data_IF_219634432493
#
_entry.id   IF_219634432493
#
_cell.length_a   1.000
_cell.length_b   1.000
_cell.length_c   1.000
_cell.angle_alpha   90.00
_cell.angle_beta   90.00
_cell.angle_gamma   90.00
#
_symmetry.space_group_name_H-M   'P 1'
#
loop_
_entity.id
_entity.type
_entity.pdbx_description
1 polymer ?
#
# COMPACT_ATOMS: atom_id res chain seq x y z
N UNK A 1 -25.23 4.78 -45.51
CA UNK A 1 -23.89 4.61 -45.69
C UNK A 1 -23.57 5.35 -44.71
N UNK A 2 -23.26 6.88 -44.30
CA UNK A 2 -23.10 7.20 -43.22
C UNK A 2 -22.79 6.68 -41.82
N UNK A 3 -24.35 5.69 -41.13
CA UNK A 3 -24.52 5.05 -40.07
C UNK A 3 -23.43 3.93 -40.27
N UNK A 4 -23.57 3.02 -41.46
CA UNK A 4 -22.51 1.60 -41.79
C UNK A 4 -21.27 2.10 -41.88
N UNK A 5 -20.80 3.53 -42.12
CA UNK A 5 -19.45 3.62 -41.49
C UNK A 5 -18.56 3.79 -40.61
N UNK A 6 -19.96 4.66 -39.91
CA UNK A 6 -19.50 4.53 -38.90
C UNK A 6 -19.48 3.69 -37.64
N UNK A 7 -20.25 2.60 -38.09
CA UNK A 7 -20.44 0.99 -37.26
C UNK A 7 -19.18 0.51 -37.81
N UNK A 8 -18.25 0.46 -39.01
CA UNK A 8 -17.34 -0.29 -39.45
C UNK A 8 -16.27 0.06 -39.12
N UNK A 9 -16.13 1.69 -38.52
CA UNK A 9 -14.87 2.88 -38.04
C UNK A 9 -15.21 2.25 -36.36
N UNK A 10 -16.12 2.28 -35.91
CA UNK A 10 -16.22 1.53 -34.19
C UNK A 10 -15.69 -0.15 -33.96
N UNK A 11 -16.06 -0.97 -35.08
CA UNK A 11 -15.79 -2.18 -35.38
C UNK A 11 -14.28 -2.30 -35.65
N UNK A 12 -13.35 -1.47 -36.65
CA UNK A 12 -12.53 -1.58 -36.47
C UNK A 12 -10.88 -1.45 -35.57
N UNK A 13 -11.55 0.04 -34.69
CA UNK A 13 -10.96 0.06 -33.46
C UNK A 13 -11.47 -0.69 -32.26
N UNK A 14 -12.65 -1.31 -32.13
CA UNK A 14 -12.45 -2.97 -31.20
C UNK A 14 -11.88 -3.52 -32.01
N UNK A 15 -11.51 -3.53 -32.98
CA UNK A 15 -10.32 -4.94 -33.61
C UNK A 15 -9.40 -4.87 -32.99
N UNK A 16 -8.80 -3.68 -33.69
CA UNK A 16 -7.40 -2.96 -33.03
C UNK A 16 -6.97 -3.66 -31.56
N UNK A 17 -7.91 -2.53 -30.57
CA UNK A 17 -7.91 -2.63 -29.13
C UNK A 17 -7.86 -4.30 -28.86
N UNK A 18 -8.59 -5.07 -29.20
CA UNK A 18 -8.94 -6.81 -29.10
C UNK A 18 -7.77 -6.91 -28.92
N UNK A 19 -6.79 -6.72 -30.46
CA UNK A 19 -5.32 -7.20 -31.05
C UNK A 19 -4.14 -7.01 -29.82
N UNK A 20 -4.77 -5.57 -29.43
CA UNK A 20 -3.56 -4.95 -28.38
C UNK A 20 -3.43 -5.89 -26.90
N UNK A 21 -5.18 -6.10 -26.67
CA UNK A 21 -4.87 -7.02 -25.12
C UNK A 21 -4.28 -8.22 -25.52
N UNK A 22 -4.29 -9.18 -26.55
CA UNK A 22 -4.38 -10.21 -27.07
C UNK A 22 -2.60 -10.44 -26.72
N UNK A 23 -1.42 -9.56 -26.24
CA UNK A 23 0.01 -9.76 -26.63
C UNK A 23 0.36 -9.25 -25.11
N UNK A 24 1.40 -9.84 -24.09
CA UNK A 24 1.47 -9.07 -22.77
C UNK A 24 2.51 -7.81 -23.27
N UNK A 25 2.84 -8.08 -24.12
CA UNK A 25 3.56 -6.82 -24.68
C UNK A 25 2.93 -5.00 -24.78
N UNK A 26 1.53 -5.45 -25.47
CA UNK A 26 0.45 -4.40 -25.37
C UNK A 26 -0.41 -4.59 -24.51
N UNK A 27 -1.30 -5.52 -24.22
CA UNK A 27 -2.30 -5.63 -23.15
C UNK A 27 -2.09 -4.97 -21.85
N UNK A 28 -2.72 -4.69 -21.57
CA UNK A 28 -3.54 -3.43 -20.27
C UNK A 28 -4.12 -3.65 -18.92
N UNK A 29 -3.64 -3.60 -17.83
CA UNK A 29 -4.76 -3.66 -16.81
C UNK A 29 -4.78 -4.88 -16.71
N UNK A 30 -6.44 -5.32 -16.47
CA UNK A 30 -6.74 -6.80 -16.18
C UNK A 30 -6.86 -7.52 -17.26
N UNK A 31 -6.75 -7.40 -18.57
CA UNK A 31 -6.00 -8.29 -19.42
C UNK A 31 -4.70 -8.47 -19.28
N UNK A 32 -3.86 -7.74 -18.87
CA UNK A 32 -2.50 -8.18 -18.63
C UNK A 32 -1.96 -8.78 -17.27
N UNK A 33 -3.47 -8.82 -16.02
CA UNK A 33 -3.38 -9.57 -15.10
C UNK A 33 -3.92 -11.01 -15.85
N UNK A 34 -4.47 -10.76 -16.86
CA UNK A 34 -4.37 -12.42 -17.34
C UNK A 34 -3.78 -13.34 -18.15
N UNK A 35 -2.84 -12.65 -18.40
CA UNK A 35 -1.67 -13.02 -19.40
C UNK A 35 -0.45 -13.35 -17.72
N UNK A 36 -0.50 -12.62 -16.99
CA UNK A 36 0.50 -13.10 -15.94
C UNK A 36 -0.03 -14.28 -15.24
N UNK A 37 -1.41 -14.80 -14.72
CA UNK A 37 -2.43 -15.21 -14.51
C UNK A 37 -1.95 -17.09 -15.34
N UNK A 38 -1.53 -16.84 -16.42
CA UNK A 38 -1.29 -17.87 -17.51
C UNK A 38 0.32 -18.72 -16.65
N UNK A 39 0.96 -17.61 -16.25
CA UNK A 39 2.39 -18.08 -15.83
C UNK A 39 2.50 -18.03 -14.04
N UNK A 40 1.46 -17.96 -13.44
CA UNK A 40 0.90 -17.98 -11.88
C UNK A 40 1.63 -16.86 -11.54
N UNK A 41 2.20 -15.61 -12.49
CA UNK A 41 2.21 -13.93 -11.68
C UNK A 41 0.95 -13.59 -11.81
N UNK A 42 0.76 -13.36 -10.36
CA UNK A 42 0.24 -12.28 -10.18
C UNK A 42 0.42 -10.66 -9.64
N UNK A 43 -0.70 -9.50 -9.93
CA UNK A 43 -0.24 -8.56 -9.47
C UNK A 43 0.24 -8.20 -8.01
N UNK A 44 1.10 -7.62 -8.01
CA UNK A 44 1.44 -7.16 -6.39
C UNK A 44 0.57 -6.30 -5.81
N UNK A 45 -0.26 -6.38 -4.74
CA UNK A 45 -1.19 -5.70 -4.31
C UNK A 45 -0.42 -4.34 -3.58
N UNK A 46 -0.65 -3.44 -3.41
CA UNK A 46 -0.21 -1.89 -2.42
C UNK A 46 -0.73 -2.90 -1.24
N UNK A 47 0.81 -2.85 0.26
CA UNK A 47 0.78 -2.76 1.38
C UNK A 47 0.65 -1.49 2.28
N UNK A 48 0.29 -1.15 3.42
CA UNK A 48 0.07 -0.15 4.27
C UNK A 48 1.59 -0.24 4.85
N UNK A 49 2.28 0.59 4.92
CA UNK A 49 3.02 1.06 5.67
C UNK A 49 2.83 0.76 7.32
N UNK A 50 3.67 0.09 8.02
CA UNK A 50 3.97 -0.22 9.58
C UNK A 50 4.62 0.63 10.28
N UNK A 51 4.43 0.77 11.87
CA UNK A 51 5.15 1.34 12.34
C UNK A 51 4.42 1.43 14.06
N UNK A 52 5.34 2.45 14.81
CA UNK A 52 4.45 2.22 16.34
C UNK A 52 4.50 3.57 16.67
N UNK A 53 3.36 4.99 17.51
CA UNK A 53 3.17 5.70 18.01
C UNK A 53 3.25 5.75 19.26
N UNK A 54 4.00 6.96 19.77
CA UNK A 54 3.88 7.07 21.28
C UNK A 54 3.28 8.07 21.39
N UNK A 55 2.16 8.37 22.36
CA UNK A 55 1.43 9.10 22.78
C UNK A 55 1.58 9.51 24.11
N UNK A 56 2.14 10.71 24.47
CA UNK A 56 2.25 11.52 25.66
C UNK A 56 1.10 11.84 26.49
N UNK A 57 1.51 12.12 27.30
CA UNK A 57 0.34 13.29 28.47
C UNK A 57 1.46 14.03 29.02
N UNK A 58 0.48 15.29 29.44
CA UNK A 58 1.54 16.39 29.80
C UNK A 58 1.92 16.15 31.38
N UNK A 59 0.92 15.55 32.07
CA UNK A 59 1.13 15.45 33.07
C UNK A 59 0.96 13.77 33.24
N UNK A 60 1.49 13.30 34.63
CA UNK A 60 0.95 11.79 34.57
C UNK A 60 -0.46 12.01 35.97
N UNK A 61 -1.10 10.80 35.11
CA UNK A 61 -2.23 10.99 36.07
C UNK A 61 -2.35 9.63 36.95
N UNK A 62 -3.50 10.43 37.87
CA UNK A 62 -4.05 9.39 39.00
C UNK A 62 -4.56 8.10 38.82
N UNK A 63 -4.96 7.90 37.30
CA UNK A 63 -5.96 7.11 36.80
C UNK A 63 -5.01 6.22 35.52
N UNK A 64 -5.15 5.21 35.24
CA UNK A 64 -5.15 4.42 33.74
C UNK A 64 -5.41 5.34 32.53
N UNK A 65 -4.87 5.51 31.33
CA UNK A 65 -5.84 6.45 29.96
C UNK A 65 -5.28 5.36 28.93
N UNK A 66 -6.89 5.18 28.42
CA UNK A 66 -6.69 4.24 27.30
C UNK A 66 -6.32 5.18 25.87
N UNK A 67 -5.69 4.32 25.04
CA UNK A 67 -5.84 4.62 23.71
C UNK A 67 -6.29 3.36 23.14
N UNK A 68 -7.35 3.35 22.22
CA UNK A 68 -8.28 2.53 21.73
C UNK A 68 -7.26 2.42 20.57
N UNK A 69 -7.82 0.88 19.88
CA UNK A 69 -7.05 0.27 18.33
C UNK A 69 -8.12 1.31 17.57
N UNK A 70 -7.55 1.89 16.63
CA UNK A 70 -8.18 2.64 15.36
C UNK A 70 -8.12 4.61 15.69
N UNK A 71 -7.10 4.99 16.47
CA UNK A 71 -7.16 5.69 17.07
C UNK A 71 -6.32 6.44 15.80
N UNK A 72 -6.43 7.55 14.91
CA UNK A 72 -6.29 8.24 14.14
C UNK A 72 -5.17 9.44 14.29
N UNK A 73 -4.09 9.30 14.06
CA UNK A 73 -2.83 10.25 13.83
C UNK A 73 -2.41 11.10 12.79
N UNK A 74 -2.07 11.60 12.24
CA UNK A 74 -1.49 12.37 10.96
C UNK A 74 -0.32 13.48 10.80
N UNK A 75 0.34 13.45 9.90
CA UNK A 75 1.56 14.46 9.47
C UNK A 75 0.83 15.29 9.09
N UNK A 76 2.06 16.31 9.40
CA UNK A 76 1.33 17.81 8.71
C UNK A 76 0.90 17.94 6.88
N UNK A 77 1.82 16.69 6.22
CA UNK A 77 0.71 16.40 4.72
C UNK A 77 -0.48 15.70 4.57
N UNK A 78 -1.10 15.59 5.79
CA UNK A 78 -2.40 14.80 6.15
C UNK A 78 -2.31 13.48 5.84
N UNK A 79 -1.04 12.73 5.86
CA UNK A 79 -1.36 11.18 5.83
C UNK A 79 -1.42 10.75 6.90
N UNK A 80 -2.48 9.79 6.56
CA UNK A 80 -3.59 9.10 8.08
C UNK A 80 -2.49 7.86 8.47
N UNK A 81 -2.46 7.74 10.07
CA UNK A 81 -2.49 6.31 10.38
C UNK A 81 -3.07 6.14 11.58
N UNK A 82 -3.31 5.02 12.04
CA UNK A 82 -4.36 4.29 12.90
C UNK A 82 -3.47 3.31 13.98
N UNK A 83 -3.80 3.42 14.61
CA UNK A 83 -3.74 2.31 15.84
C UNK A 83 -4.49 1.13 15.29
N UNK A 84 -3.74 -0.16 15.95
CA UNK A 84 -3.74 -1.24 15.26
C UNK A 84 -4.39 -2.22 16.66
N UNK A 85 -3.66 -1.99 17.79
CA UNK A 85 -4.64 -2.45 18.80
C UNK A 85 -4.34 -1.21 19.83
N UNK A 86 -5.15 -1.62 21.20
CA UNK A 86 -5.10 -0.84 22.07
C UNK A 86 -4.19 -0.49 23.37
N UNK A 87 -3.90 0.54 23.32
CA UNK A 87 -2.72 0.80 24.14
C UNK A 87 -3.21 1.86 25.77
N UNK A 88 -2.80 1.03 26.92
CA UNK A 88 -2.86 1.92 27.69
C UNK A 88 -1.60 2.73 28.71
N UNK A 89 -2.05 4.11 29.05
CA UNK A 89 -0.46 4.19 29.84
C UNK A 89 -1.47 4.44 31.58
N UNK A 90 -0.11 3.36 32.05
CA UNK A 90 -0.38 3.60 33.86
C UNK A 90 -0.85 4.77 34.81
N UNK A 91 -1.15 4.32 35.60
CA UNK A 91 -1.26 5.64 36.64
C UNK A 91 0.09 6.19 36.72
N UNK A 92 0.53 7.26 36.85
CA UNK A 92 1.85 7.49 37.59
C UNK A 92 2.86 7.45 35.80
N UNK A 93 2.48 6.98 35.18
CA UNK A 93 3.50 6.98 34.07
C UNK A 93 2.86 8.00 32.81
N UNK A 94 3.61 8.55 31.73
CA UNK A 94 3.19 9.84 31.12
C UNK A 94 3.28 9.32 29.17
N UNK A 95 3.62 8.22 29.05
CA UNK A 95 3.65 7.85 27.67
C UNK A 95 3.14 5.84 27.38
N UNK A 96 2.46 5.85 26.25
CA UNK A 96 2.54 4.79 25.82
C UNK A 96 2.99 4.42 24.49
N UNK A 97 3.97 3.42 24.01
CA UNK A 97 4.15 2.82 22.67
C UNK A 97 3.17 2.26 22.07
N UNK A 98 2.35 2.28 21.17
CA UNK A 98 1.59 0.90 20.14
C UNK A 98 1.65 0.79 18.75
N UNK A 99 1.35 -0.24 18.42
CA UNK A 99 1.55 -0.72 16.90
C UNK A 99 0.65 0.13 16.45
N UNK A 100 1.25 0.64 15.18
CA UNK A 100 -0.02 1.39 13.84
C UNK A 100 0.29 1.48 12.65
N UNK A 101 -0.66 1.40 11.82
CA UNK A 101 -0.03 1.51 9.95
C UNK A 101 -1.03 2.31 9.50
N UNK A 102 -0.70 2.99 8.44
CA UNK A 102 -1.07 3.52 7.49
C UNK A 102 -2.63 3.21 7.23
N UNK A 103 -3.15 4.47 6.86
CA UNK A 103 -4.79 4.10 6.41
C UNK A 103 -5.17 3.89 5.06
N UNK A 104 -4.14 5.16 4.71
CA UNK A 104 -4.02 4.50 3.09
C UNK A 104 -2.82 3.45 2.40
N UNK A 105 -3.11 2.22 2.06
CA UNK A 105 -2.42 1.46 1.04
C UNK A 105 -1.28 2.46 0.41
N UNK A 106 0.17 2.04 -0.04
CA UNK A 106 0.96 3.18 -0.69
C UNK A 106 2.72 3.13 -0.20
N UNK A 107 3.20 3.69 -1.04
CA UNK A 107 4.79 3.79 -0.41
C UNK A 107 4.49 5.78 -0.03
N UNK A 108 3.60 6.26 -0.36
CA UNK A 108 3.34 7.50 0.60
C UNK A 108 2.85 7.40 2.10
N UNK A 109 3.10 6.24 2.72
CA UNK A 109 2.82 5.78 4.21
C UNK A 109 4.20 5.58 4.76
N UNK A 110 5.11 5.41 4.16
CA UNK A 110 6.56 5.68 4.70
C UNK A 110 7.10 6.78 4.99
N UNK A 111 6.95 7.08 6.15
CA UNK A 111 7.21 8.42 6.67
C UNK A 111 8.38 8.59 7.64
N UNK A 112 9.34 9.73 7.84
CA UNK A 112 10.66 9.44 8.98
C UNK A 112 10.09 9.51 9.84
N UNK A 113 10.92 9.38 10.97
CA UNK A 113 10.72 9.85 12.00
C UNK A 113 10.46 11.04 12.97
N UNK A 114 9.47 10.65 13.64
CA UNK A 114 8.93 11.83 14.15
C UNK A 114 8.21 13.41 12.69
N UNK A 115 7.76 12.42 12.22
CA UNK A 115 6.84 13.32 11.40
C UNK A 115 4.99 13.29 11.68
N UNK A 116 5.42 12.08 12.36
CA UNK A 116 3.79 12.08 13.02
C UNK A 116 3.01 12.92 13.67
N UNK A 117 2.73 13.87 14.05
CA UNK A 117 2.52 14.58 15.31
C UNK A 117 1.35 15.34 15.40
N UNK A 118 0.33 15.31 14.67
CA UNK A 118 -1.19 15.70 14.76
C UNK A 118 -1.87 14.73 15.06
N UNK A 119 -2.80 15.07 16.09
CA UNK A 119 -3.82 14.22 16.88
C UNK A 119 -5.18 14.62 16.20
N UNK A 120 -5.69 13.52 15.61
CA UNK A 120 -7.00 13.69 15.28
C UNK A 120 -8.27 13.47 15.93
N UNK A 121 -8.11 12.49 16.15
CA UNK A 121 -9.23 11.96 17.52
C UNK A 121 -8.37 11.17 18.50
N UNK A 122 -8.37 11.68 19.85
CA UNK A 122 -7.56 10.99 21.10
C UNK A 122 -7.95 11.26 22.35
N UNK A 123 -7.96 10.61 23.55
CA UNK A 123 -8.22 10.73 24.33
C UNK A 123 -7.91 12.36 25.26
N UNK A 124 -9.11 12.81 25.99
CA UNK A 124 -8.49 14.38 25.78
C UNK A 124 -7.15 14.80 26.76
N UNK A 125 -6.83 13.09 27.74
CA UNK A 125 -5.55 13.85 28.24
C UNK A 125 -4.49 13.45 27.62
N UNK A 126 -4.40 12.95 26.49
CA UNK A 126 -3.16 12.75 25.45
C UNK A 126 -3.26 13.79 24.61
N UNK A 127 -2.16 14.86 25.21
CA UNK A 127 -1.66 16.31 24.26
C UNK A 127 -0.08 16.06 23.28
N UNK A 128 0.38 15.02 23.09
CA UNK A 128 0.95 14.62 22.20
C UNK A 128 1.13 13.19 21.45
N UNK A 129 1.67 13.26 20.23
CA UNK A 129 1.83 11.83 19.53
C UNK A 129 2.94 12.39 18.38
N UNK A 130 4.16 10.57 18.39
CA UNK A 130 5.39 10.60 17.49
C UNK A 130 6.11 9.65 17.33
N UNK A 131 5.92 9.30 15.78
CA UNK A 131 6.62 8.26 15.78
C UNK A 131 8.23 8.11 15.90
N UNK A 132 8.85 7.73 16.98
CA UNK A 132 10.41 7.69 17.45
C UNK A 132 10.98 6.94 16.03
N UNK A 133 9.98 5.63 15.54
CA UNK A 133 11.05 5.29 14.08
C UNK A 133 10.24 5.81 13.14
N UNK A 134 10.71 5.53 11.95
CA UNK A 134 10.16 5.42 10.64
C UNK A 134 9.33 4.58 10.32
N UNK A 135 7.96 4.59 9.80
CA UNK A 135 7.01 3.93 8.99
C UNK A 135 7.49 3.29 7.99
N UNK A 136 7.67 2.17 7.90
CA UNK A 136 7.93 1.17 6.47
C UNK A 136 6.92 0.49 6.24
N UNK A 137 7.24 -0.28 4.75
CA UNK A 137 7.04 -1.10 4.52
C UNK A 137 5.50 -1.45 3.44
N UNK A 138 4.79 -0.07 2.88
CA UNK A 138 4.20 0.66 2.48
C UNK A 138 5.03 0.72 1.19
N UNK A 139 4.02 -0.13 0.19
CA UNK A 139 4.30 -0.35 -1.24
C UNK A 139 2.82 -0.51 -2.30
N UNK A 140 3.22 0.87 -3.11
CA UNK A 140 2.09 1.09 -4.36
C UNK A 140 1.75 -0.19 -4.90
N UNK A 141 0.80 -0.52 -5.67
CA UNK A 141 0.11 -1.38 -7.00
C UNK A 141 1.24 -1.29 -7.58
N UNK A 142 1.78 -2.56 -8.29
CA UNK A 142 2.42 -3.05 -8.67
C UNK A 142 1.99 -2.05 -10.02
N UNK A 143 2.85 -1.46 -11.08
CA UNK A 143 2.25 -1.01 -12.75
C UNK A 143 2.24 -1.71 -13.50
N UNK A 144 1.68 -1.57 -14.50
CA UNK A 144 1.20 -2.23 -16.06
C UNK A 144 2.78 -2.54 -16.24
N UNK A 145 3.73 -1.75 -16.20
CA UNK A 145 4.75 -1.52 -16.65
C UNK A 145 5.87 -2.30 -16.12
N UNK A 146 5.72 -2.84 -14.78
CA UNK A 146 6.42 -3.55 -13.70
C UNK A 146 6.06 -5.02 -13.93
N UNK A 147 4.59 -5.24 -13.98
CA UNK A 147 4.03 -6.54 -14.25
C UNK A 147 4.32 -7.09 -15.67
N UNK A 148 4.51 -6.34 -16.65
CA UNK A 148 4.68 -6.54 -17.45
C UNK A 148 6.09 -7.06 -17.97
N UNK A 149 7.12 -6.47 -17.23
CA UNK A 149 8.61 -6.59 -17.56
C UNK A 149 8.66 -8.38 -16.70
N UNK A 150 8.14 -8.51 -15.37
CA UNK A 150 8.00 -10.00 -15.08
C UNK A 150 7.73 -10.95 -15.64
N UNK A 151 6.58 -10.39 -16.15
CA UNK A 151 5.43 -11.57 -16.95
C UNK A 151 6.82 -11.90 -18.32
N UNK A 152 7.41 -11.11 -19.00
CA UNK A 152 8.11 -11.15 -20.04
C UNK A 152 9.54 -11.72 -19.65
N UNK A 153 9.94 -11.63 -18.15
CA UNK A 153 11.03 -12.10 -17.65
C UNK A 153 10.84 -13.47 -17.67
N UNK A 154 9.22 -13.54 -17.19
CA UNK A 154 9.43 -14.94 -16.90
C UNK A 154 9.59 -16.11 -18.26
N UNK A 155 9.20 -15.55 -19.45
CA UNK A 155 9.59 -16.40 -20.53
C UNK A 155 11.07 -16.49 -21.14
N UNK A 156 11.85 -15.86 -20.64
CA UNK A 156 13.24 -15.42 -20.76
C UNK A 156 14.07 -16.69 -19.64
N UNK A 157 13.56 -16.94 -18.22
CA UNK A 157 13.87 -17.64 -17.51
C UNK A 157 13.59 -19.31 -17.42
N UNK A 158 13.06 -20.03 -18.27
CA UNK A 158 12.46 -21.53 -18.13
C UNK A 158 13.35 -22.23 -17.78
N UNK A 159 12.98 -23.19 -16.32
CA UNK A 159 14.59 -24.00 -16.39
C UNK A 159 14.55 -24.98 -17.46
N UNK A 160 16.07 -25.01 -17.68
CA UNK A 160 16.28 -26.17 -18.71
C UNK A 160 17.65 -27.04 -18.13
N UNK A 161 17.91 -27.10 -17.07
CA UNK A 161 18.69 -28.08 -16.63
C UNK A 161 20.23 -27.48 -16.60
N UNK A 162 20.09 -26.52 -17.36
CA UNK A 162 21.28 -25.86 -17.84
C UNK A 162 22.05 -24.40 -17.38
N UNK A 163 20.75 -23.77 -16.85
CA UNK A 163 20.74 -22.20 -16.80
C UNK A 163 20.45 -22.30 -15.12
N UNK A 164 20.43 -20.88 -14.20
CA UNK A 164 20.66 -20.58 -12.90
C UNK A 164 19.22 -21.05 -12.46
N UNK A 165 18.08 -20.77 -13.25
CA UNK A 165 16.46 -20.89 -13.11
C UNK A 165 16.31 -22.34 -12.50
N UNK A 166 17.39 -23.16 -13.01
CA UNK A 166 16.78 -24.93 -12.27
C UNK A 166 17.30 -24.83 -11.30
N UNK A 167 18.35 -24.13 -10.81
CA UNK A 167 19.20 -23.94 -9.17
C UNK A 167 18.81 -23.39 -8.31
N UNK A 168 17.54 -22.62 -8.27
CA UNK A 168 16.80 -21.87 -7.50
C UNK A 168 15.57 -21.97 -7.27
#
# INVERSE_FOLDING_TARGET
>A
LWAAAAQIQALEAQAEWVLGQSFPQTATGVYLDRHGAMRGIVRQAPSRATGQLTFRLANAQTGAVGVEAGTVCMTEGAIRFRTTEDGTIPAGETSVTVAAEAVEAGSSGNVGAGTVHVLTACPVAVTAVTNEKAFTGGLSEETDEELRQRILDSFQRLPNGANAAWYE
#
